data_IF_379718405241
#
_entry.id   IF_379718405241
#
_cell.length_a   1.000
_cell.length_b   1.000
_cell.length_c   1.000
_cell.angle_alpha   90.00
_cell.angle_beta   90.00
_cell.angle_gamma   90.00
#
_symmetry.space_group_name_H-M   'P 1'
#
loop_
_entity.id
_entity.type
_entity.pdbx_description
1 polymer ?
#
# COMPACT_ATOMS: atom_id res chain seq x y z
N UNK A 1 22.26 -36.80 -54.58
CA UNK A 1 21.82 -38.08 -53.72
C UNK A 1 19.92 -37.55 -54.12
N UNK A 2 18.82 -38.45 -53.91
CA UNK A 2 17.79 -38.56 -53.76
C UNK A 2 17.34 -37.65 -52.05
N UNK A 3 16.81 -37.00 -51.96
CA UNK A 3 16.35 -36.43 -50.98
C UNK A 3 15.13 -37.61 -50.75
N UNK A 4 15.43 -37.88 -49.34
CA UNK A 4 14.26 -39.19 -48.86
C UNK A 4 13.18 -38.11 -48.06
N UNK A 5 11.85 -38.44 -48.80
CA UNK A 5 10.24 -37.64 -48.70
C UNK A 5 9.76 -38.21 -47.29
N UNK A 6 9.56 -37.28 -46.50
CA UNK A 6 8.85 -37.11 -45.47
C UNK A 6 8.18 -38.46 -44.89
N UNK A 7 8.54 -39.03 -43.83
CA UNK A 7 7.93 -40.50 -43.48
C UNK A 7 6.24 -40.37 -43.00
N UNK A 8 5.52 -41.64 -43.97
CA UNK A 8 4.47 -41.16 -43.92
C UNK A 8 3.94 -41.94 -42.58
N UNK A 9 3.33 -40.59 -41.86
CA UNK A 9 2.98 -40.89 -40.52
C UNK A 9 1.78 -41.87 -40.56
N UNK A 10 1.60 -42.93 -39.65
CA UNK A 10 0.84 -44.04 -39.38
C UNK A 10 -0.63 -43.52 -38.47
N UNK A 11 -1.74 -44.52 -38.55
CA UNK A 11 -2.17 -44.36 -37.45
C UNK A 11 -2.32 -44.64 -36.13
N UNK A 12 -1.45 -45.02 -35.87
CA UNK A 12 -0.40 -45.74 -35.05
C UNK A 12 -0.15 -44.42 -34.29
N UNK A 13 1.20 -43.99 -35.03
CA UNK A 13 1.73 -42.47 -34.37
C UNK A 13 0.59 -41.63 -33.96
N UNK A 14 -0.51 -41.09 -34.63
CA UNK A 14 -1.08 -40.20 -34.28
C UNK A 14 -1.64 -40.53 -32.77
N UNK A 15 -2.06 -42.04 -32.85
CA UNK A 15 -2.92 -42.19 -31.21
C UNK A 15 -1.89 -42.26 -30.23
N UNK A 16 -0.42 -42.68 -30.60
CA UNK A 16 0.36 -42.58 -29.60
C UNK A 16 0.79 -40.79 -29.66
N UNK A 17 0.74 -40.54 -30.49
CA UNK A 17 0.55 -38.59 -29.93
C UNK A 17 -0.57 -37.94 -29.34
N UNK A 18 -1.59 -39.01 -29.66
CA UNK A 18 -2.79 -38.32 -28.93
C UNK A 18 -2.26 -38.52 -27.38
N UNK A 19 -2.14 -40.23 -27.13
CA UNK A 19 -2.01 -40.50 -25.72
C UNK A 19 -0.84 -39.52 -24.68
N UNK A 20 0.31 -39.44 -25.35
CA UNK A 20 1.20 -38.52 -24.99
C UNK A 20 0.71 -37.03 -24.85
N UNK A 21 0.10 -36.20 -25.97
CA UNK A 21 -0.67 -34.90 -25.68
C UNK A 21 -1.99 -35.09 -23.98
N UNK A 22 -2.46 -36.41 -23.54
CA UNK A 22 -3.22 -36.43 -22.61
C UNK A 22 -2.45 -36.74 -21.50
N UNK A 23 -1.57 -37.47 -21.32
CA UNK A 23 -0.74 -37.75 -20.22
C UNK A 23 -0.02 -36.21 -19.79
N UNK A 24 0.51 -35.52 -20.99
CA UNK A 24 0.88 -34.03 -20.62
C UNK A 24 0.15 -32.86 -19.89
N UNK A 25 -1.33 -33.08 -20.49
CA UNK A 25 -2.75 -32.78 -19.67
C UNK A 25 -2.63 -32.91 -18.52
N UNK A 26 -2.88 -34.39 -18.21
CA UNK A 26 -2.93 -34.56 -17.04
C UNK A 26 -2.02 -34.61 -15.92
N UNK A 27 -0.72 -34.40 -16.31
CA UNK A 27 0.57 -34.14 -15.62
C UNK A 27 0.76 -32.25 -15.33
N UNK A 28 0.27 -31.52 -16.52
CA UNK A 28 0.25 -30.38 -16.00
C UNK A 28 -1.19 -29.81 -14.77
N UNK A 29 -2.87 -30.29 -15.35
CA UNK A 29 -3.15 -30.06 -14.23
C UNK A 29 -2.99 -31.03 -12.94
N UNK A 30 -2.48 -31.88 -12.70
CA UNK A 30 -1.92 -32.23 -11.37
C UNK A 30 -1.26 -31.07 -10.87
N UNK A 31 0.27 -30.90 -11.64
CA UNK A 31 0.46 -29.79 -10.74
C UNK A 31 0.40 -28.60 -10.33
N UNK A 32 -0.58 -27.68 -11.11
CA UNK A 32 -1.32 -26.75 -10.68
C UNK A 32 -2.10 -27.23 -9.93
N UNK A 33 -2.63 -28.13 -9.83
CA UNK A 33 -3.61 -28.29 -8.29
C UNK A 33 -2.59 -28.56 -7.41
N UNK A 34 -1.65 -29.10 -7.05
CA UNK A 34 -0.47 -28.99 -6.25
C UNK A 34 -0.13 -27.65 -5.71
N UNK A 35 0.51 -26.48 -6.84
CA UNK A 35 1.04 -25.32 -6.31
C UNK A 35 0.03 -24.46 -6.00
N UNK A 36 -1.42 -24.90 -6.28
CA UNK A 36 -3.17 -24.08 -5.77
C UNK A 36 -2.95 -24.29 -4.07
N UNK A 37 -2.88 -25.57 -4.17
CA UNK A 37 -2.86 -25.92 -2.35
C UNK A 37 -1.99 -25.65 -1.83
N UNK A 38 -0.82 -25.40 -1.79
CA UNK A 38 0.91 -25.19 -1.34
C UNK A 38 0.38 -23.95 -1.27
N UNK A 39 0.55 -22.64 -2.80
CA UNK A 39 -0.29 -21.72 -2.14
C UNK A 39 -1.28 -20.94 -1.37
N UNK A 40 -2.13 -21.77 -1.14
CA UNK A 40 -3.12 -22.09 0.04
C UNK A 40 -2.84 -22.23 1.33
N UNK A 41 -2.42 -22.97 1.43
CA UNK A 41 -1.68 -23.32 2.55
C UNK A 41 -1.15 -22.28 3.69
N UNK A 42 0.06 -22.14 2.53
CA UNK A 42 1.25 -20.69 2.91
C UNK A 42 0.07 -19.50 2.81
N UNK A 43 -1.01 -19.47 2.10
CA UNK A 43 -1.94 -18.40 2.71
C UNK A 43 -2.28 -17.99 4.40
N UNK A 44 -3.17 -20.02 4.15
CA UNK A 44 -4.06 -20.01 5.78
C UNK A 44 -2.93 -19.80 6.46
N UNK A 45 -1.43 -20.07 6.36
CA UNK A 45 -0.73 -20.62 8.16
C UNK A 45 0.24 -19.27 8.45
N UNK A 46 0.26 -18.16 7.52
CA UNK A 46 1.03 -17.00 7.64
C UNK A 46 -0.05 -16.15 8.10
N UNK A 47 0.16 -15.59 9.29
CA UNK A 47 -0.78 -14.68 10.02
C UNK A 47 -0.72 -12.86 9.33
N UNK A 48 -0.11 -13.04 8.14
CA UNK A 48 -0.15 -11.46 7.02
C UNK A 48 0.34 -12.06 6.29
N UNK A 49 -0.08 -12.92 5.43
CA UNK A 49 0.20 -13.21 3.98
C UNK A 49 0.43 -12.47 3.04
N UNK A 50 1.95 -11.72 2.36
CA UNK A 50 1.99 -10.91 1.56
C UNK A 50 1.58 -11.51 0.31
N UNK A 51 0.21 -10.92 -0.22
CA UNK A 51 -0.03 -11.22 -1.75
C UNK A 51 1.11 -11.74 -2.38
N UNK A 52 0.45 -12.95 -3.20
CA UNK A 52 1.98 -13.54 -4.00
C UNK A 52 2.20 -12.71 -5.20
N UNK A 53 3.74 -12.18 -5.19
CA UNK A 53 4.00 -11.25 -5.91
C UNK A 53 3.94 -11.60 -7.48
N UNK A 54 4.17 -13.05 -7.79
CA UNK A 54 4.29 -13.67 -9.46
C UNK A 54 2.81 -13.81 -9.75
N UNK A 55 2.56 -13.88 -11.35
CA UNK A 55 1.25 -13.93 -11.90
C UNK A 55 0.73 -15.02 -11.56
N UNK A 56 1.69 -16.15 -11.67
CA UNK A 56 1.45 -17.18 -11.47
C UNK A 56 1.29 -18.07 -9.97
N UNK A 57 1.57 -17.57 -9.43
CA UNK A 57 1.00 -17.90 -7.93
C UNK A 57 -0.31 -17.25 -7.62
N UNK A 58 -0.99 -15.87 -7.90
CA UNK A 58 -1.98 -14.97 -7.95
C UNK A 58 -2.85 -15.68 -8.80
N UNK A 59 -2.78 -16.83 -9.79
CA UNK A 59 -3.38 -17.32 -10.53
C UNK A 59 -3.79 -18.88 -9.86
N UNK A 60 -3.27 -19.14 -9.31
CA UNK A 60 -3.16 -20.73 -8.04
C UNK A 60 -3.64 -20.72 -7.14
N UNK A 61 -3.66 -19.07 -6.44
CA UNK A 61 -4.39 -18.68 -5.17
C UNK A 61 -5.81 -18.40 -5.78
N UNK A 62 -5.77 -17.52 -6.85
CA UNK A 62 -7.06 -17.68 -6.70
C UNK A 62 -8.21 -19.38 -7.44
N UNK A 63 -7.42 -19.97 -8.31
CA UNK A 63 -7.99 -21.43 -8.20
C UNK A 63 -8.39 -21.85 -7.37
N UNK A 64 -7.42 -22.18 -6.04
CA UNK A 64 -7.63 -22.47 -4.66
C UNK A 64 -8.93 -22.08 -4.63
N UNK A 65 -9.17 -20.41 -4.00
CA UNK A 65 -10.38 -20.26 -2.97
C UNK A 65 -11.46 -20.15 -4.13
N UNK A 66 -11.28 -20.00 -4.93
CA UNK A 66 -12.50 -20.28 -6.09
C UNK A 66 -13.34 -21.63 -5.64
N UNK A 67 -12.11 -22.92 -5.46
CA UNK A 67 -12.17 -24.57 -5.45
C UNK A 67 -13.31 -24.29 -4.11
N UNK A 68 -12.96 -23.32 -2.69
CA UNK A 68 -13.53 -23.40 -1.43
C UNK A 68 -14.72 -22.47 -1.15
N UNK A 69 -14.71 -22.15 -2.90
CA UNK A 69 -16.53 -21.11 -3.16
C UNK A 69 -16.21 -20.07 -2.81
N UNK A 70 -14.58 -19.26 -3.10
CA UNK A 70 -14.60 -17.79 -2.35
C UNK A 70 -14.75 -17.25 -3.55
N UNK A 71 -15.40 -16.88 -4.32
CA UNK A 71 -15.44 -16.19 -5.77
C UNK A 71 -14.90 -15.17 -5.12
N UNK A 72 -13.69 -14.85 -6.37
CA UNK A 72 -13.15 -13.60 -6.47
C UNK A 72 -13.20 -12.60 -7.70
N UNK A 73 -14.38 -12.65 -8.40
CA UNK A 73 -14.89 -11.79 -9.03
C UNK A 73 -14.90 -10.99 -9.12
N UNK A 74 -14.80 -10.21 -7.38
CA UNK A 74 -14.42 -8.70 -6.73
C UNK A 74 -13.72 -8.36 -6.87
N UNK A 75 -12.67 -9.20 -7.20
CA UNK A 75 -11.65 -8.66 -7.06
C UNK A 75 -10.78 -8.22 -9.03
N UNK A 76 -11.43 -8.74 -9.71
CA UNK A 76 -10.55 -8.25 -11.06
C UNK A 76 -11.61 -6.41 -11.16
N UNK A 77 -12.31 -5.70 -10.35
CA UNK A 77 -12.96 -4.63 -10.77
C UNK A 77 -11.83 -3.56 -11.60
N UNK A 78 -10.64 -3.65 -10.94
CA UNK A 78 -9.66 -2.54 -10.57
C UNK A 78 -9.46 -1.44 -9.70
N UNK A 79 -10.64 -1.63 -9.23
CA UNK A 79 -11.05 -0.67 -7.95
C UNK A 79 -10.12 -1.37 -6.82
N UNK A 80 -9.01 -0.79 -6.40
CA UNK A 80 -7.88 -2.00 -5.89
C UNK A 80 -8.16 -1.53 -4.33
N UNK A 81 -8.95 -0.85 -3.46
CA UNK A 81 -8.85 -1.10 -1.91
C UNK A 81 -10.05 -1.24 -1.16
N UNK A 82 -11.34 -1.06 -1.82
CA UNK A 82 -12.76 -0.95 -1.33
C UNK A 82 -13.01 -2.29 -0.98
N UNK A 83 -12.29 -3.56 -2.08
CA UNK A 83 -12.89 -4.63 -2.23
C UNK A 83 -11.87 -5.63 -1.23
N UNK A 84 -11.12 -5.26 -0.32
CA UNK A 84 -10.02 -5.79 0.22
C UNK A 84 -10.80 -5.46 1.53
N UNK A 85 -10.74 -4.47 1.93
CA UNK A 85 -12.07 -3.96 3.21
C UNK A 85 -12.76 -4.78 3.27
N UNK A 86 -13.77 -5.25 2.20
CA UNK A 86 -15.02 -6.68 2.45
C UNK A 86 -14.43 -7.50 2.76
N UNK A 87 -13.39 -7.94 2.41
CA UNK A 87 -12.93 -9.58 2.61
C UNK A 87 -12.24 -9.67 3.67
N UNK A 88 -10.98 -8.62 4.05
CA UNK A 88 -10.32 -8.44 5.56
C UNK A 88 -11.76 -8.36 6.43
N UNK A 89 -12.52 -8.11 6.25
CA UNK A 89 -13.98 -7.37 7.36
C UNK A 89 -14.75 -8.73 6.95
N UNK A 90 -15.11 -9.42 6.66
CA UNK A 90 -15.74 -10.77 6.56
C UNK A 90 -14.78 -11.74 6.86
N UNK A 91 -13.94 -11.91 6.51
CA UNK A 91 -12.92 -13.00 7.02
C UNK A 91 -12.61 -12.87 9.07
N UNK A 92 -11.94 -11.54 9.10
CA UNK A 92 -11.89 -11.18 10.38
C UNK A 92 -13.16 -11.57 11.74
N UNK A 93 -14.38 -10.96 10.92
CA UNK A 93 -15.95 -11.15 11.33
C UNK A 93 -16.18 -12.60 11.73
N UNK A 94 -16.21 -13.31 10.76
CA UNK A 94 -16.41 -15.07 10.68
C UNK A 94 -15.60 -15.39 11.23
N UNK A 95 -14.05 -15.28 11.30
CA UNK A 95 -13.55 -15.99 12.02
C UNK A 95 -13.19 -15.50 13.62
N UNK A 96 -13.17 -14.51 13.68
CA UNK A 96 -13.24 -14.05 15.74
C UNK A 96 -14.72 -14.20 16.13
N UNK A 97 -15.66 -14.04 15.01
CA UNK A 97 -17.19 -13.99 15.65
C UNK A 97 -18.34 -15.06 15.15
N UNK A 98 -17.77 -16.06 15.03
CA UNK A 98 -18.79 -17.08 14.03
C UNK A 98 -20.20 -17.18 14.38
N UNK A 99 -20.36 -17.31 15.93
CA UNK A 99 -21.99 -17.08 16.62
C UNK A 99 -22.55 -15.75 16.31
N UNK A 100 -22.13 -14.53 16.00
CA UNK A 100 -22.75 -13.82 15.66
C UNK A 100 -23.63 -13.28 14.51
N UNK A 101 -23.38 -14.46 13.39
CA UNK A 101 -24.20 -14.10 12.04
C UNK A 101 -25.19 -15.22 12.38
N UNK A 102 -25.06 -15.99 13.27
CA UNK A 102 -26.03 -17.41 13.05
C UNK A 102 -27.36 -17.48 13.72
N UNK A 103 -27.64 -16.02 14.16
CA UNK A 103 -28.91 -15.89 14.85
C UNK A 103 -29.23 -14.08 14.06
N UNK A 104 -30.50 -13.87 13.17
CA UNK A 104 -31.08 -13.17 13.32
C UNK A 104 -31.77 -12.01 14.10
N UNK A 105 -30.66 -12.01 15.10
CA UNK A 105 -31.06 -10.88 16.18
C UNK A 105 -30.68 -9.34 15.56
N UNK A 106 -31.50 -8.58 15.00
CA UNK A 106 -31.29 -7.51 14.30
C UNK A 106 -30.51 -6.45 15.04
N UNK A 107 -30.75 -5.92 15.88
CA UNK A 107 -31.00 -5.18 17.40
C UNK A 107 -29.81 -5.22 18.22
N UNK A 108 -28.57 -5.74 18.33
CA UNK A 108 -27.07 -5.60 18.61
C UNK A 108 -26.14 -4.76 17.69
N UNK A 109 -25.75 -3.55 18.10
CA UNK A 109 -24.79 -2.87 17.83
C UNK A 109 -23.28 -3.96 17.75
N UNK A 110 -22.92 -4.24 16.54
CA UNK A 110 -22.04 -5.31 16.29
C UNK A 110 -20.63 -5.18 17.25
N UNK A 111 -21.01 -5.85 18.17
CA UNK A 111 -19.30 -5.58 19.18
C UNK A 111 -18.27 -5.36 18.40
N UNK A 112 -18.14 -5.91 17.27
CA UNK A 112 -17.10 -5.77 16.33
C UNK A 112 -16.43 -3.98 15.93
N UNK A 113 -16.98 -3.35 16.45
CA UNK A 113 -17.00 -1.93 16.47
C UNK A 113 -16.35 -1.45 17.51
N UNK A 114 -15.96 -2.08 18.53
CA UNK A 114 -15.22 -1.81 19.63
C UNK A 114 -14.00 -2.46 19.46
N UNK A 115 -13.57 -3.47 18.23
CA UNK A 115 -12.13 -4.06 17.88
C UNK A 115 -11.55 -3.15 17.90
N UNK A 116 -10.39 -2.92 18.50
CA UNK A 116 -9.39 -1.81 18.05
C UNK A 116 -8.69 -2.53 16.94
N UNK A 117 -8.14 -3.50 16.41
CA UNK A 117 -7.81 -3.76 15.26
C UNK A 117 -8.76 -3.68 13.93
N UNK A 118 -10.12 -3.78 13.97
CA UNK A 118 -11.14 -3.21 13.01
C UNK A 118 -10.77 -2.11 12.55
N UNK A 119 -10.75 -1.22 13.83
CA UNK A 119 -10.74 0.37 13.96
C UNK A 119 -9.96 0.79 13.30
N UNK A 120 -8.77 0.32 13.91
CA UNK A 120 -7.34 0.14 12.41
C UNK A 120 -7.67 0.16 11.23
N UNK A 121 -8.04 -1.13 10.50
CA UNK A 121 -8.48 -0.82 9.03
C UNK A 121 -9.84 -0.20 8.52
N UNK A 122 -10.60 -0.56 9.47
CA UNK A 122 -11.86 -0.02 9.20
C UNK A 122 -12.60 1.46 9.06
N UNK A 123 -11.43 2.46 9.63
CA UNK A 123 -11.50 3.85 9.80
C UNK A 123 -11.43 4.57 8.64
N UNK A 124 -13.78 4.41 8.11
CA UNK A 124 -13.86 5.07 7.13
C UNK A 124 -14.37 6.39 7.63
N UNK A 125 -13.54 7.94 7.74
CA UNK A 125 -14.12 9.16 8.34
C UNK A 125 -15.42 9.03 8.51
N UNK A 126 -15.90 10.01 9.32
CA UNK A 126 -17.07 10.30 10.14
C UNK A 126 -18.41 10.64 9.12
N UNK A 127 -17.38 11.71 7.93
CA UNK A 127 -18.37 12.25 6.80
C UNK A 127 -18.92 11.25 5.77
N UNK A 128 -18.26 9.98 5.63
CA UNK A 128 -18.04 9.15 4.53
C UNK A 128 -19.04 8.11 5.40
N UNK A 129 -19.27 7.58 6.41
CA UNK A 129 -20.09 7.69 6.62
C UNK A 129 -21.64 8.02 6.28
N UNK A 130 -21.84 9.33 6.98
CA UNK A 130 -23.03 9.79 6.03
C UNK A 130 -22.97 9.93 4.90
N UNK A 131 -22.50 9.83 3.89
CA UNK A 131 -22.45 9.70 2.79
C UNK A 131 -23.15 8.21 2.21
N UNK A 132 -22.38 7.47 2.73
CA UNK A 132 -22.80 6.11 2.35
C UNK A 132 -23.99 5.95 3.29
N UNK A 133 -24.67 6.70 3.90
CA UNK A 133 -25.98 5.96 4.58
C UNK A 133 -26.73 6.67 3.60
N UNK A 134 -26.93 7.40 3.30
CA UNK A 134 -27.50 8.36 1.93
C UNK A 134 -27.68 7.57 0.38
N UNK A 135 -27.01 6.66 -0.13
CA UNK A 135 -27.17 5.87 -1.18
C UNK A 135 -27.39 4.55 -1.02
N UNK A 136 -28.44 4.30 0.04
CA UNK A 136 -29.13 3.07 0.40
C UNK A 136 -30.63 3.46 0.01
N UNK A 137 -30.88 3.99 -1.05
CA UNK A 137 -32.09 3.89 -1.07
C UNK A 137 -32.90 2.08 -1.26
N UNK A 138 -33.95 2.04 -0.91
CA UNK A 138 -34.87 0.67 -0.74
C UNK A 138 -34.64 0.19 -2.21
N UNK A 139 -34.02 -1.25 -1.72
CA UNK A 139 -34.34 -2.02 -3.05
C UNK A 139 -35.12 -2.28 -4.06
N UNK A 140 -34.89 -1.74 -5.84
CA UNK A 140 -35.81 -1.36 -6.78
C UNK A 140 -35.97 -3.28 -6.94
N UNK A 141 -37.45 -3.47 -6.79
CA UNK A 141 -37.45 -5.11 -7.45
C UNK A 141 -36.89 -5.38 -8.94
N UNK A 142 -36.01 -6.16 -9.15
CA UNK A 142 -35.98 -6.11 -10.40
C UNK A 142 -36.86 -6.23 -11.98
N UNK A 143 -36.56 -5.40 -13.23
CA UNK A 143 -37.54 -5.60 -14.24
C UNK A 143 -37.53 -6.91 -14.21
N UNK A 144 -38.38 -7.51 -15.12
CA UNK A 144 -38.44 -9.03 -15.36
C UNK A 144 -37.63 -8.92 -16.82
N UNK A 145 -37.17 -10.16 -16.58
CA UNK A 145 -36.02 -10.47 -17.62
C UNK A 145 -36.86 -10.89 -19.10
N UNK A 146 -36.55 -10.00 -20.23
CA UNK A 146 -36.86 -9.71 -21.34
C UNK A 146 -35.90 -10.98 -22.21
N UNK A 147 -37.04 -12.11 -22.37
CA UNK A 147 -36.09 -13.46 -23.32
C UNK A 147 -35.96 -13.20 -24.10
N UNK A 148 -36.13 -12.22 -25.22
CA UNK A 148 -35.92 -12.39 -26.36
C UNK A 148 -34.54 -11.00 -27.14
N UNK A 149 -33.44 -10.91 -26.09
CA UNK A 149 -32.37 -10.12 -26.53
C UNK A 149 -31.31 -11.30 -27.81
N UNK A 150 -31.61 -10.73 -28.59
CA UNK A 150 -30.32 -10.96 -30.01
C UNK A 150 -29.53 -10.87 -29.76
N UNK A 151 -27.67 -11.70 -30.41
CA UNK A 151 -26.71 -11.70 -29.84
C UNK A 151 -26.01 -10.92 -30.56
N UNK A 152 -25.45 -10.06 -29.29
CA UNK A 152 -24.62 -8.88 -30.15
C UNK A 152 -23.15 -9.46 -30.53
N UNK A 153 -23.35 -9.43 -32.35
CA UNK A 153 -22.05 -9.73 -32.68
C UNK A 153 -20.75 -8.61 -32.11
N UNK A 154 -20.16 -9.17 -31.39
CA UNK A 154 -18.34 -8.52 -31.34
C UNK A 154 -17.51 -8.62 -32.65
N UNK A 155 -17.55 -7.22 -33.15
CA UNK A 155 -16.26 -7.52 -34.07
C UNK A 155 -14.92 -7.20 -34.01
N UNK A 156 -14.29 -8.54 -34.06
CA UNK A 156 -12.69 -8.80 -33.64
C UNK A 156 -11.91 -7.63 -34.72
N UNK A 157 -11.22 -6.52 -34.28
CA UNK A 157 -10.69 -5.91 -35.12
C UNK A 157 -9.44 -6.31 -34.76
N UNK A 158 -8.63 -7.18 -36.10
CA UNK A 158 -7.31 -7.76 -36.27
C UNK A 158 -6.15 -6.35 -36.48
N UNK A 159 -5.09 -6.39 -35.60
CA UNK A 159 -4.52 -5.28 -35.98
C UNK A 159 -3.40 -6.33 -37.30
N UNK A 160 -3.07 -5.99 -38.33
CA UNK A 160 -1.66 -6.55 -38.92
C UNK A 160 -0.45 -5.94 -38.70
N UNK A 161 0.19 -6.06 -37.82
CA UNK A 161 1.68 -5.66 -38.00
C UNK A 161 2.48 -5.60 -39.22
N UNK A 162 2.89 -4.72 -39.92
CA UNK A 162 3.51 -5.06 -40.80
C UNK A 162 4.89 -5.73 -41.07
N UNK A 163 5.86 -6.55 -42.23
CA UNK A 163 6.51 -6.87 -41.69
C UNK A 163 8.04 -6.46 -41.43
N UNK A 164 7.88 -5.02 -42.20
CA UNK A 164 9.04 -3.90 -42.06
C UNK A 164 9.06 -4.00 -40.02
N UNK A 165 8.11 -3.94 -39.25
CA UNK A 165 8.21 -3.22 -38.22
C UNK A 165 8.97 -4.17 -37.51
N UNK A 166 9.09 -5.84 -37.51
CA UNK A 166 9.67 -6.95 -37.10
C UNK A 166 10.71 -7.38 -37.44
N UNK A 167 11.64 -5.95 -38.46
CA UNK A 167 12.89 -6.86 -38.47
C UNK A 167 13.89 -5.99 -37.94
N UNK A 168 13.39 -4.75 -36.95
CA UNK A 168 14.51 -3.58 -36.63
C UNK A 168 14.20 -4.27 -35.03
N UNK A 169 13.98 -4.86 -34.70
CA UNK A 169 13.89 -5.80 -33.51
C UNK A 169 14.93 -6.72 -33.07
N UNK A 170 15.68 -7.37 -33.89
CA UNK A 170 16.37 -8.49 -34.19
C UNK A 170 17.71 -8.49 -34.10
N UNK A 171 18.25 -7.35 -34.78
CA UNK A 171 19.91 -6.87 -35.70
C UNK A 171 20.55 -5.86 -34.49
N UNK A 172 20.62 -6.26 -33.24
CA UNK A 172 21.38 -5.63 -32.06
C UNK A 172 23.05 -5.19 -32.73
N UNK A 173 23.40 -4.34 -33.56
CA UNK A 173 24.52 -4.02 -33.66
C UNK A 173 25.11 -2.39 -33.44
N UNK A 174 25.36 -2.20 -32.31
CA UNK A 174 25.98 -0.76 -31.85
C UNK A 174 27.08 -0.57 -32.70
N UNK A 175 27.34 0.09 -33.61
CA UNK A 175 28.36 0.49 -33.98
C UNK A 175 28.51 2.17 -33.73
N UNK A 176 30.34 2.12 -32.77
CA UNK A 176 30.53 3.35 -31.79
C UNK A 176 31.54 3.93 -32.67
N UNK A 177 31.47 5.21 -33.56
CA UNK A 177 32.37 5.88 -33.87
C UNK A 177 33.31 6.74 -33.02
N UNK A 178 34.44 6.72 -33.20
CA UNK A 178 34.85 7.79 -31.96
C UNK A 178 34.71 9.18 -33.06
N UNK A 179 34.77 9.97 -31.95
CA UNK A 179 35.57 11.88 -31.96
C UNK A 179 36.20 11.82 -31.55
N UNK A 180 37.49 12.32 -31.78
CA UNK A 180 38.50 12.41 -30.89
C UNK A 180 38.11 14.12 -30.65
N UNK A 181 38.39 14.12 -29.50
CA UNK A 181 38.69 15.93 -28.60
C UNK A 181 39.46 16.00 -27.60
N UNK A 182 40.33 16.09 -27.75
CA UNK A 182 41.41 16.58 -26.87
C UNK A 182 41.50 17.79 -25.99
N UNK A 183 41.32 17.29 -24.62
CA UNK A 183 41.60 18.57 -23.57
C UNK A 183 42.39 17.47 -22.31
N UNK A 184 43.81 18.33 -21.97
CA UNK A 184 44.56 17.83 -20.72
C UNK A 184 43.49 18.52 -19.63
N UNK A 185 43.50 17.59 -18.60
CA UNK A 185 44.52 16.83 -17.80
C UNK A 185 44.81 17.66 -16.26
N UNK A 186 44.15 17.18 -15.27
CA UNK A 186 43.96 17.09 -13.81
C UNK A 186 44.08 15.48 -13.46
N UNK A 187 44.88 15.48 -12.27
CA UNK A 187 44.89 13.92 -11.57
C UNK A 187 43.40 13.64 -11.15
N UNK A 188 43.24 12.68 -11.17
CA UNK A 188 42.32 11.78 -10.29
C UNK A 188 42.93 11.22 -8.82
N UNK A 189 41.77 11.47 -8.03
CA UNK A 189 42.04 11.62 -6.57
C UNK A 189 40.95 10.34 -6.43
N UNK A 190 41.67 8.78 -6.42
CA UNK A 190 40.81 7.78 -5.91
C UNK A 190 40.08 8.14 -4.46
N UNK A 191 39.46 8.66 -4.26
CA UNK A 191 38.79 8.44 -2.72
C UNK A 191 37.02 8.81 -2.86
N UNK A 192 36.46 7.44 -3.43
CA UNK A 192 35.29 7.23 -3.27
C UNK A 192 35.01 6.08 -3.03
N UNK A 193 35.28 5.40 -1.83
CA UNK A 193 35.18 4.12 -1.49
C UNK A 193 34.95 3.95 0.18
N UNK A 194 34.17 5.09 1.02
CA UNK A 194 34.43 5.36 2.29
C UNK A 194 33.25 5.96 3.00
N UNK A 195 31.94 6.24 2.42
CA UNK A 195 30.89 6.65 3.33
C UNK A 195 30.64 5.82 4.73
N UNK A 196 31.08 6.92 5.50
CA UNK A 196 31.18 6.18 7.07
C UNK A 196 29.17 5.92 7.24
N UNK A 197 28.82 4.74 7.87
CA UNK A 197 27.89 4.78 7.79
C UNK A 197 27.63 5.70 9.45
N UNK A 198 26.40 6.56 9.34
CA UNK A 198 26.55 7.19 10.87
C UNK A 198 25.98 6.64 11.91
N UNK A 199 26.53 5.84 12.68
CA UNK A 199 26.79 5.09 13.98
C UNK A 199 26.08 6.21 14.95
N UNK A 200 24.47 6.46 14.97
CA UNK A 200 24.05 7.45 15.50
C UNK A 200 24.19 6.46 17.11
N UNK A 201 24.64 7.49 18.29
CA UNK A 201 24.96 6.69 19.83
C UNK A 201 23.49 6.44 20.30
N UNK A 202 23.45 5.18 20.68
CA UNK A 202 22.09 4.30 20.33
C UNK A 202 21.45 5.27 21.57
N UNK A 203 21.58 6.19 22.67
CA UNK A 203 20.99 6.47 23.57
C UNK A 203 20.90 7.72 23.90
N UNK A 204 21.02 8.88 23.02
CA UNK A 204 20.66 10.22 23.02
C UNK A 204 19.27 10.28 23.47
N UNK A 205 18.99 10.74 24.76
CA UNK A 205 17.67 10.50 24.99
C UNK A 205 17.17 12.01 24.77
N UNK A 206 16.32 12.61 23.88
CA UNK A 206 15.34 13.20 23.62
C UNK A 206 14.45 13.66 24.03
N UNK A 207 14.61 14.68 25.29
CA UNK A 207 13.37 15.10 25.98
C UNK A 207 12.03 15.77 25.01
N UNK A 208 11.53 14.82 25.30
CA UNK A 208 9.82 15.49 24.30
C UNK A 208 9.61 16.50 25.49
N UNK A 209 9.11 17.58 24.54
CA UNK A 209 8.46 19.17 25.12
C UNK A 209 7.08 18.69 25.57
N UNK A 210 7.21 19.33 26.57
CA UNK A 210 5.44 19.67 27.51
C UNK A 210 4.78 20.37 26.89
N UNK A 211 3.44 20.44 26.49
CA UNK A 211 2.15 21.29 26.35
C UNK A 211 2.15 21.79 25.26
N UNK A 212 2.01 23.04 24.41
CA UNK A 212 1.10 23.19 23.39
C UNK A 212 2.38 23.46 22.12
N UNK A 213 2.45 23.14 21.59
CA UNK A 213 3.54 23.48 20.68
C UNK A 213 3.12 23.57 18.92
N UNK A 214 3.73 24.07 17.65
CA UNK A 214 4.03 24.25 16.40
C UNK A 214 4.90 23.29 15.82
N UNK A 215 4.56 22.43 14.98
CA UNK A 215 5.90 21.75 14.28
C UNK A 215 5.67 22.35 12.72
N UNK A 216 6.11 22.51 12.93
CA UNK A 216 7.18 22.67 11.32
C UNK A 216 8.41 21.92 10.61
N UNK A 217 8.27 21.96 8.96
CA UNK A 217 9.19 21.51 8.37
C UNK A 217 10.36 22.60 7.78
N UNK A 218 11.36 21.72 7.10
CA UNK A 218 12.66 22.68 6.99
C UNK A 218 12.44 24.12 6.21
N UNK A 219 11.20 24.02 5.74
CA UNK A 219 10.39 25.33 5.02
C UNK A 219 9.49 26.09 5.16
N UNK A 220 9.74 26.02 6.61
CA UNK A 220 8.96 27.07 7.77
C UNK A 220 7.46 26.66 7.64
N UNK A 221 6.94 25.92 7.19
CA UNK A 221 5.74 25.01 7.10
C UNK A 221 5.28 24.27 8.20
N UNK A 222 3.83 24.83 8.39
CA UNK A 222 3.44 24.12 10.00
C UNK A 222 2.65 22.81 9.34
N UNK A 223 2.84 22.08 10.32
CA UNK A 223 1.97 20.64 10.20
C UNK A 223 0.60 21.18 10.85
N UNK A 224 -0.90 20.98 10.19
CA UNK A 224 -1.91 21.68 10.61
C UNK A 224 -2.72 20.26 10.18
N UNK A 225 -3.71 20.02 11.31
CA UNK A 225 -5.03 19.40 11.41
C UNK A 225 -6.26 20.24 11.44
N UNK A 226 -7.29 19.92 10.39
CA UNK A 226 -7.88 20.78 9.80
C UNK A 226 -9.47 19.87 11.37
N UNK A 227 -9.73 20.63 11.13
CA UNK A 227 -11.69 19.97 11.76
C UNK A 227 -11.76 18.38 11.36
N UNK A 228 -11.51 18.09 10.08
CA UNK A 228 -11.77 17.19 9.82
C UNK A 228 -11.12 15.49 9.98
N UNK A 229 -9.67 16.35 10.54
CA UNK A 229 -8.41 15.13 11.15
C UNK A 229 -7.71 15.20 9.78
N UNK A 230 -7.67 15.68 8.60
CA UNK A 230 -7.30 15.80 7.61
C UNK A 230 -6.11 16.70 7.60
N UNK A 231 -4.84 15.90 7.81
CA UNK A 231 -3.26 16.28 7.83
C UNK A 231 -2.72 17.04 6.95
N UNK A 232 -2.32 18.24 6.68
CA UNK A 232 -1.49 19.17 5.69
C UNK A 232 -0.26 19.82 6.41
N UNK A 233 0.65 20.10 5.71
CA UNK A 233 1.31 21.26 5.12
C UNK A 233 1.04 22.23 5.12
N UNK A 234 0.66 23.83 5.80
CA UNK A 234 0.51 25.02 5.21
C UNK A 234 1.65 25.78 5.68
N UNK A 235 1.90 27.13 5.07
CA UNK A 235 2.16 28.11 5.47
C UNK A 235 2.14 28.53 6.84
N UNK A 236 3.06 29.10 7.41
CA UNK A 236 2.63 29.68 9.08
C UNK A 236 2.49 30.98 8.79
N UNK A 237 2.48 31.83 7.88
CA UNK A 237 1.69 33.40 6.99
C UNK A 237 -0.14 32.58 6.81
N UNK A 238 -0.68 32.12 7.00
CA UNK A 238 -1.79 31.36 6.63
C UNK A 238 -2.26 32.05 8.57
N UNK A 239 -3.07 32.77 8.35
CA UNK A 239 -3.96 32.73 9.50
C UNK A 239 -4.85 31.85 10.00
N UNK A 240 -5.41 31.60 8.81
CA UNK A 240 -6.51 30.54 8.78
C UNK A 240 -5.79 28.99 9.42
N UNK A 241 -4.11 29.14 9.58
CA UNK A 241 -3.73 27.58 9.51
C UNK A 241 -3.38 27.38 11.07
N UNK A 242 -3.14 29.26 12.02
CA UNK A 242 -2.91 29.22 13.23
C UNK A 242 -3.46 27.85 14.16
N UNK A 243 -4.75 28.10 14.01
CA UNK A 243 -5.61 27.02 14.98
C UNK A 243 -5.02 25.97 14.76
N UNK A 244 -4.87 25.61 13.41
CA UNK A 244 -5.07 24.29 12.93
C UNK A 244 -3.68 23.51 13.15
N UNK A 245 -2.56 24.44 13.31
CA UNK A 245 -1.21 23.87 13.22
C UNK A 245 -0.71 23.54 14.73
N UNK A 246 -1.66 24.07 16.26
CA UNK A 246 -1.48 23.73 16.60
C UNK A 246 -1.51 22.47 17.51
N UNK A 247 -0.62 21.89 18.23
CA UNK A 247 -0.75 20.51 18.87
C UNK A 247 -0.14 20.47 20.42
N UNK A 248 -1.34 19.98 21.28
CA UNK A 248 -0.77 19.61 22.62
C UNK A 248 -0.13 18.13 22.36
N UNK A 249 1.37 18.09 22.96
CA UNK A 249 1.98 16.94 23.06
C UNK A 249 2.23 16.62 24.40
N UNK A 250 1.52 15.15 24.68
CA UNK A 250 0.84 14.14 25.41
C UNK A 250 2.08 13.23 25.74
N UNK A 251 2.82 13.46 26.17
CA UNK A 251 4.20 12.38 26.68
C UNK A 251 3.97 11.15 27.04
N UNK A 252 3.63 10.07 26.57
CA UNK A 252 3.40 8.60 27.03
C UNK A 252 4.94 7.83 27.96
N UNK A 253 6.01 7.71 27.37
CA UNK A 253 6.99 7.32 27.89
C UNK A 253 8.61 7.96 27.50
N UNK A 254 9.73 7.66 28.05
CA UNK A 254 10.70 8.67 27.35
C UNK A 254 11.04 8.21 26.33
N UNK A 255 11.15 9.57 25.55
CA UNK A 255 11.43 9.20 24.11
C UNK A 255 9.91 9.34 22.92
N UNK A 256 8.62 9.41 23.89
CA UNK A 256 7.65 8.96 22.99
C UNK A 256 6.43 9.97 23.44
N UNK A 257 5.54 10.06 22.64
CA UNK A 257 4.49 10.85 22.90
C UNK A 257 3.41 10.76 21.77
N UNK A 258 2.34 11.10 22.71
CA UNK A 258 0.95 11.32 21.83
C UNK A 258 1.06 12.78 21.05
N UNK A 259 0.48 13.12 19.98
CA UNK A 259 0.38 14.60 19.26
C UNK A 259 -1.42 14.81 19.45
N UNK A 260 -2.07 15.56 20.10
CA UNK A 260 -3.04 16.00 20.33
C UNK A 260 -3.80 17.24 19.64
N UNK A 261 -4.24 17.23 18.07
CA UNK A 261 -4.79 18.75 17.57
C UNK A 261 -5.62 19.59 17.78
N UNK A 262 -5.53 20.99 17.73
CA UNK A 262 -6.45 21.70 18.42
C UNK A 262 -8.09 21.10 18.83
N UNK A 263 -8.25 20.35 17.75
CA UNK A 263 -10.15 20.35 17.80
C UNK A 263 -10.12 18.64 18.65
N UNK A 264 -9.19 18.34 19.35
CA UNK A 264 -9.04 17.49 20.16
C UNK A 264 -9.24 15.69 19.77
N UNK A 265 -8.62 15.84 18.50
CA UNK A 265 -8.08 14.32 18.05
C UNK A 265 -6.58 14.06 17.49
N UNK A 266 -6.11 13.18 17.91
CA UNK A 266 -4.83 12.49 18.19
C UNK A 266 -4.44 12.06 16.67
N UNK A 267 -2.75 12.43 16.21
CA UNK A 267 -2.43 12.40 14.94
C UNK A 267 -2.22 10.81 15.01
N UNK A 268 -2.92 10.29 14.02
CA UNK A 268 -2.36 8.50 14.03
C UNK A 268 -1.75 8.33 12.07
N UNK A 269 -1.17 7.26 12.31
CA UNK A 269 -1.07 6.92 11.47
C UNK A 269 -1.72 5.25 10.88
N UNK A 270 -2.37 5.69 9.69
CA UNK A 270 -3.30 5.18 9.69
C UNK A 270 -3.20 4.49 7.88
N UNK A 271 -2.96 2.74 7.78
CA UNK A 271 -2.78 2.19 7.02
C UNK A 271 -2.59 2.19 5.20
N UNK A 272 -4.17 3.13 5.26
CA UNK A 272 -4.77 3.21 4.27
C UNK A 272 -4.97 4.68 3.48
N UNK A 273 -5.03 5.51 4.48
CA UNK A 273 -5.54 6.77 4.41
C UNK A 273 -4.10 7.78 4.48
N UNK A 274 -3.17 7.20 5.39
CA UNK A 274 -1.47 7.83 5.68
C UNK A 274 -1.89 8.50 6.85
N UNK A 275 -1.43 9.47 6.73
CA UNK A 275 -1.48 10.49 8.20
C UNK A 275 -2.87 10.74 8.38
N UNK A 276 -3.07 10.70 10.00
CA UNK A 276 -4.57 11.52 10.05
C UNK A 276 -4.60 12.01 11.51
N UNK A 277 -5.67 13.05 11.68
CA UNK A 277 -5.79 13.57 12.94
C UNK A 277 -7.12 13.22 13.31
N UNK A 278 -7.86 11.76 13.18
CA UNK A 278 -9.22 11.78 13.22
C UNK A 278 -9.51 11.04 15.07
N UNK A 279 -8.61 10.46 15.62
CA UNK A 279 -9.42 10.13 16.57
C UNK A 279 -9.39 11.24 18.28
N UNK A 280 -10.24 10.22 19.02
CA UNK A 280 -10.99 10.74 20.11
C UNK A 280 -10.03 10.33 21.37
N UNK A 281 -9.52 9.55 21.41
CA UNK A 281 -8.38 8.37 22.46
C UNK A 281 -7.19 8.47 21.74
N UNK A 282 -6.30 8.37 22.75
CA UNK A 282 -5.13 7.85 21.83
C UNK A 282 -4.88 6.18 22.58
N UNK A 283 -4.38 5.37 21.57
CA UNK A 283 -3.50 4.33 21.91
C UNK A 283 -2.45 4.37 21.23
N UNK A 284 -1.83 2.73 21.11
CA UNK A 284 -0.07 2.61 20.95
C UNK A 284 0.09 3.05 19.09
N UNK A 285 -1.04 3.19 18.80
CA UNK A 285 -0.75 3.23 17.41
C UNK A 285 -0.77 4.87 17.05
N UNK A 286 -1.24 5.90 18.17
CA UNK A 286 -1.11 7.18 17.81
C UNK A 286 0.22 7.93 18.81
N UNK A 287 1.11 6.75 19.68
CA UNK A 287 2.54 6.65 19.89
C UNK A 287 3.30 7.09 18.56
N UNK A 288 4.02 8.01 18.95
CA UNK A 288 5.22 8.44 17.87
C UNK A 288 6.56 8.78 19.16
N UNK A 289 7.54 7.81 18.31
CA UNK A 289 8.80 8.20 18.62
C UNK A 289 9.55 9.57 18.29
N UNK A 290 10.11 10.47 19.06
CA UNK A 290 11.17 11.59 18.82
C UNK A 290 12.34 10.99 18.53
N UNK A 291 13.23 10.93 17.71
CA UNK A 291 14.67 11.00 17.64
C UNK A 291 15.43 12.25 17.36
N UNK A 292 16.31 12.58 17.53
CA UNK A 292 17.39 13.83 17.00
C UNK A 292 16.96 13.88 15.40
N UNK A 293 17.24 14.83 14.88
CA UNK A 293 17.37 15.02 13.53
C UNK A 293 19.17 14.47 12.77
N UNK A 294 19.62 13.63 11.74
CA UNK A 294 20.27 13.30 11.32
C UNK A 294 21.28 14.29 11.45
N UNK A 295 22.40 14.39 12.03
CA UNK A 295 24.01 14.78 12.22
C UNK A 295 23.77 15.99 12.47
N UNK A 296 23.24 17.22 12.65
CA UNK A 296 23.54 18.25 12.79
C UNK A 296 23.65 18.63 14.18
N UNK A 297 24.81 18.78 14.70
CA UNK A 297 24.77 19.44 16.49
C UNK A 297 23.65 20.31 16.89
N UNK A 298 22.78 20.07 17.87
CA UNK A 298 21.72 21.19 17.98
C UNK A 298 22.03 22.50 18.01
N UNK A 299 21.30 23.33 17.60
CA UNK A 299 21.45 24.63 17.61
C UNK A 299 20.38 24.95 19.18
N UNK A 300 21.19 25.43 20.18
CA UNK A 300 20.15 25.73 21.66
C UNK A 300 19.16 25.96 21.40
N UNK A 301 18.44 27.05 20.58
CA UNK A 301 17.34 27.63 20.38
C UNK A 301 15.96 27.09 19.18
N UNK A 302 16.71 25.96 18.73
CA UNK A 302 15.66 24.88 17.79
C UNK A 302 16.29 23.70 17.91
N UNK A 303 15.14 23.03 18.38
CA UNK A 303 15.57 21.82 18.81
C UNK A 303 14.80 21.42 17.33
N UNK A 304 15.45 20.47 16.20
CA UNK A 304 15.04 19.58 15.14
C UNK A 304 14.92 18.08 15.55
N UNK A 305 13.65 17.61 15.10
CA UNK A 305 13.80 15.93 15.49
C UNK A 305 13.20 15.21 14.26
N UNK A 306 12.78 14.03 14.14
CA UNK A 306 12.08 13.24 12.98
C UNK A 306 11.17 12.52 14.00
N UNK A 307 10.05 12.30 13.73
CA UNK A 307 8.70 11.70 13.84
C UNK A 307 8.54 10.30 13.26
N UNK A 308 8.53 9.67 13.93
CA UNK A 308 8.58 8.17 13.32
C UNK A 308 7.38 7.37 14.01
N UNK A 309 6.09 6.62 13.06
CA UNK A 309 5.66 5.76 13.69
C UNK A 309 6.03 4.75 14.23
N UNK A 310 4.83 3.79 14.67
CA UNK A 310 4.81 2.76 15.65
C UNK A 310 4.95 1.34 14.22
N UNK A 311 4.98 1.74 13.17
CA UNK A 311 5.66 1.26 11.77
C UNK A 311 7.13 1.59 11.08
N UNK A 312 7.71 1.92 11.88
CA UNK A 312 8.78 2.21 11.41
C UNK A 312 9.40 3.19 10.22
N UNK A 313 8.22 3.90 10.42
CA UNK A 313 7.87 5.03 9.08
C UNK A 313 8.00 6.40 10.14
N UNK A 314 8.94 7.47 8.93
CA UNK A 314 8.70 8.81 9.09
C UNK A 314 7.45 9.70 8.79
N UNK A 315 7.13 10.88 9.49
CA UNK A 315 6.56 12.26 8.72
C UNK A 315 7.62 13.10 7.80
N UNK A 316 6.73 13.43 6.95
CA UNK A 316 8.01 13.95 6.21
C UNK A 316 7.47 14.79 5.08
N UNK A 317 7.83 15.38 3.91
CA UNK A 317 6.82 16.23 3.14
C UNK A 317 7.21 16.10 1.25
N UNK A 318 6.45 15.56 0.82
CA UNK A 318 6.77 15.51 -0.87
C UNK A 318 5.75 16.25 -1.62
N UNK A 319 6.65 17.29 -2.01
CA UNK A 319 5.79 18.41 -3.24
C UNK A 319 4.95 19.29 -1.71
N UNK A 320 4.00 19.44 -1.85
CA UNK A 320 2.50 19.74 -1.00
C UNK A 320 1.92 19.33 0.03
N UNK A 321 2.52 17.55 0.03
CA UNK A 321 1.74 16.86 0.66
C UNK A 321 2.21 15.90 1.79
N UNK A 322 1.68 16.33 2.83
CA UNK A 322 2.35 14.93 4.15
C UNK A 322 2.64 13.58 3.37
N UNK A 323 3.56 13.13 3.49
CA UNK A 323 4.25 11.51 2.96
C UNK A 323 4.62 10.72 4.50
N UNK A 324 4.46 9.42 4.54
CA UNK A 324 5.15 8.71 5.28
C UNK A 324 6.09 7.42 4.53
N UNK A 325 7.03 7.90 4.87
CA UNK A 325 8.63 7.42 4.36
C UNK A 325 9.58 6.49 5.28
N UNK A 326 9.89 5.05 4.83
CA UNK A 326 10.71 4.37 5.11
C UNK A 326 12.25 4.94 5.56
N UNK A 327 12.61 5.96 4.40
CA UNK A 327 13.87 6.52 4.24
C UNK A 327 13.85 7.60 5.25
N UNK A 328 15.15 8.16 5.85
CA UNK A 328 15.10 9.39 6.97
C UNK A 328 15.90 10.23 5.65
N UNK A 329 15.37 11.33 5.43
CA UNK A 329 16.00 12.19 4.62
C UNK A 329 15.98 13.94 5.04
N UNK A 330 16.45 14.78 4.53
CA UNK A 330 16.04 15.86 5.49
C UNK A 330 14.42 16.54 4.58
N UNK A 331 13.93 15.86 4.61
CA UNK A 331 12.72 16.14 4.01
C UNK A 331 11.44 15.79 5.51
N UNK A 332 11.89 14.90 6.07
CA UNK A 332 11.95 13.83 7.53
C UNK A 332 12.22 15.20 8.35
N UNK A 333 13.12 16.12 8.65
CA UNK A 333 13.25 16.93 9.62
C UNK A 333 12.17 18.04 9.91
N UNK A 334 11.56 18.14 11.24
CA UNK A 334 10.99 18.80 11.88
C UNK A 334 11.60 19.53 12.92
N UNK A 335 11.07 20.69 13.01
CA UNK A 335 11.35 21.99 14.50
C UNK A 335 9.99 21.72 15.07
N UNK A 336 10.46 22.09 16.23
CA UNK A 336 9.54 22.93 17.57
C UNK A 336 9.15 24.17 17.58
N UNK A 337 8.54 24.74 17.23
CA UNK A 337 7.98 26.29 17.45
C UNK A 337 7.08 26.40 18.50
N UNK A 338 8.17 26.44 19.89
CA UNK A 338 7.08 26.47 21.22
C UNK A 338 5.68 27.41 21.13
N UNK A 339 4.70 27.04 21.33
CA UNK A 339 3.74 27.92 21.07
C UNK A 339 3.55 29.12 22.73
N UNK A 340 3.63 30.33 22.65
CA UNK A 340 3.55 30.61 24.08
C UNK A 340 2.54 30.51 24.97
#
# INVERSE_FOLDING_TARGET
MPRKGPKKVTKRDDRDLERCAERRKAQSATARAKTAEQVLNVYKTQSNPNIPTSKGERRALREALSAEGVSMERWNSGKFDECFFHIAKDRYVNNKFPDVYSAGDEESSPQWESDSWLQMYLHVPEDYREKVSKVVEPFCPSPPCDENRVPFKNKTTTFKISRSQAKAMAEGTIIVHPTANTNKGDPVSDDLANKPALNLPADAKVTVPEGTVTITNLHNEALCADATGKVSWRSSNDTSAIVDSVWSVEPTVPGKCNLRSAHGRFLCHCIWSGLVADRSSASWWEEWDLSEALGNKPNPSETSFTLKSWRNVYVGKSGDKVVLTDKIDINCELKVVKAV
#
